data_IF_375450165777
#
_entry.id   IF_375450165777
#
_cell.length_a   1.000
_cell.length_b   1.000
_cell.length_c   1.000
_cell.angle_alpha   90.00
_cell.angle_beta   90.00
_cell.angle_gamma   90.00
#
_symmetry.space_group_name_H-M   'P 1'
#
loop_
_entity.id
_entity.type
_entity.pdbx_description
1 polymer ?
#
# COMPACT_ATOMS: atom_id res chain seq x y z
N UNK A 1 -37.84 -16.52 -14.46
CA UNK A 1 -36.80 -15.03 -14.96
C UNK A 1 -36.25 -15.11 -13.76
N UNK A 2 -34.89 -16.29 -13.19
CA UNK A 2 -33.94 -16.58 -12.97
C UNK A 2 -32.39 -15.63 -12.92
N UNK A 3 -32.26 -14.96 -11.64
CA UNK A 3 -31.25 -13.90 -12.20
C UNK A 3 -30.08 -15.23 -11.48
N UNK A 4 -28.97 -15.65 -12.59
CA UNK A 4 -27.95 -16.38 -12.40
C UNK A 4 -26.91 -15.10 -11.71
N UNK A 5 -26.57 -16.19 -10.17
CA UNK A 5 -25.61 -15.87 -9.47
C UNK A 5 -24.74 -16.07 -10.45
N UNK A 6 -23.51 -15.12 -10.97
CA UNK A 6 -22.17 -15.60 -11.69
C UNK A 6 -21.55 -16.15 -10.26
N UNK A 7 -20.79 -16.86 -10.29
CA UNK A 7 -19.39 -17.15 -9.49
C UNK A 7 -18.29 -16.56 -9.95
N UNK A 8 -17.01 -16.30 -9.23
CA UNK A 8 -16.06 -14.83 -9.06
C UNK A 8 -15.03 -15.84 -10.29
N UNK A 9 -14.78 -17.29 -10.54
CA UNK A 9 -14.26 -18.19 -11.15
C UNK A 9 -14.54 -18.05 -12.52
N UNK A 10 -15.93 -18.03 -12.98
CA UNK A 10 -16.36 -17.68 -14.65
C UNK A 10 -16.00 -16.22 -14.82
N UNK A 11 -15.44 -14.88 -14.25
CA UNK A 11 -14.94 -13.97 -14.48
C UNK A 11 -13.52 -13.70 -15.29
N UNK A 12 -13.01 -14.68 -14.68
CA UNK A 12 -11.34 -14.82 -14.90
C UNK A 12 -10.92 -15.05 -16.26
N UNK A 13 -12.18 -15.78 -16.82
CA UNK A 13 -11.96 -16.30 -18.61
C UNK A 13 -12.23 -15.42 -19.29
N UNK A 14 -12.70 -14.02 -19.16
CA UNK A 14 -13.20 -13.13 -19.62
C UNK A 14 -12.67 -11.87 -20.10
N UNK A 15 -11.29 -11.48 -19.61
CA UNK A 15 -10.28 -10.28 -20.11
C UNK A 15 -9.28 -9.56 -18.42
N UNK A 16 -8.33 -9.74 -18.25
CA UNK A 16 -7.52 -9.21 -17.05
C UNK A 16 -6.97 -8.10 -17.10
N UNK A 17 -8.04 -7.35 -17.99
CA UNK A 17 -7.77 -5.57 -18.35
C UNK A 17 -8.30 -4.97 -17.19
N UNK A 18 -9.44 -5.44 -16.69
CA UNK A 18 -10.82 -4.73 -15.96
C UNK A 18 -10.13 -4.45 -14.71
N UNK A 19 -9.80 -5.92 -14.36
CA UNK A 19 -9.23 -5.81 -12.61
C UNK A 19 -7.79 -5.39 -12.53
N UNK A 20 -6.86 -5.50 -13.43
CA UNK A 20 -5.79 -4.11 -13.38
C UNK A 20 -6.18 -3.22 -13.44
N UNK A 21 -7.60 -2.94 -13.82
CA UNK A 21 -7.93 -0.93 -13.53
C UNK A 21 -8.42 -0.72 -12.17
N UNK A 22 -8.55 -1.76 -11.98
CA UNK A 22 -9.52 -1.16 -10.39
C UNK A 22 -8.54 -1.16 -8.92
N UNK A 23 -7.57 -2.06 -8.96
CA UNK A 23 -6.67 -2.24 -7.82
C UNK A 23 -5.26 -1.11 -7.85
N UNK A 24 -5.09 -0.47 -9.09
CA UNK A 24 -4.22 0.33 -9.81
C UNK A 24 -4.80 1.78 -9.11
N UNK A 25 -5.80 2.23 -8.54
CA UNK A 25 -6.60 3.18 -8.66
C UNK A 25 -6.24 3.26 -7.03
N UNK A 26 -6.51 2.49 -6.07
CA UNK A 26 -6.17 2.71 -4.53
C UNK A 26 -4.57 2.64 -4.26
N UNK A 27 -4.01 2.23 -4.84
CA UNK A 27 -2.25 2.11 -4.40
C UNK A 27 -1.67 3.19 -4.96
N UNK A 28 -1.91 3.93 -6.17
CA UNK A 28 -1.70 5.12 -6.86
C UNK A 28 -2.45 6.05 -5.95
N UNK A 29 -3.53 6.06 -5.35
CA UNK A 29 -3.85 7.02 -4.39
C UNK A 29 -3.17 7.23 -3.06
N UNK A 30 -2.81 6.14 -2.34
CA UNK A 30 -1.72 6.08 -1.68
C UNK A 30 -0.30 6.88 -1.46
N UNK A 31 0.32 6.66 -3.19
CA UNK A 31 1.39 6.89 -3.27
C UNK A 31 0.85 8.41 -3.93
N UNK A 32 0.14 9.00 -4.24
CA UNK A 32 -0.41 10.65 -3.81
C UNK A 32 -0.32 10.80 -2.63
N UNK A 33 -1.16 10.30 -1.84
CA UNK A 33 -1.05 11.02 -0.44
C UNK A 33 0.03 11.10 0.14
N UNK A 34 1.02 10.30 0.00
CA UNK A 34 2.48 10.19 0.47
C UNK A 34 3.22 11.19 -0.14
N UNK A 35 3.07 11.76 -1.55
CA UNK A 35 2.82 13.09 -2.19
C UNK A 35 2.78 14.48 -1.62
N UNK A 36 1.67 14.24 -0.53
CA UNK A 36 0.58 15.43 0.25
C UNK A 36 -0.27 15.32 -0.35
N UNK A 37 -0.64 14.80 -1.36
CA UNK A 37 -2.06 14.99 -1.73
C UNK A 37 -2.87 14.46 -0.59
N UNK A 38 -4.45 15.75 -0.06
CA UNK A 38 -5.22 15.30 0.51
C UNK A 38 -5.87 14.27 -0.59
N UNK A 39 -6.44 13.12 0.56
CA UNK A 39 -7.32 12.20 -0.18
C UNK A 39 -8.27 11.73 0.73
N UNK A 40 -9.27 11.54 0.37
CA UNK A 40 -11.02 11.17 1.36
C UNK A 40 -10.61 9.56 1.62
N UNK A 41 -10.03 9.89 3.14
CA UNK A 41 -9.75 8.37 3.49
C UNK A 41 -10.64 7.63 4.06
N UNK A 42 -11.84 8.28 3.98
CA UNK A 42 -13.30 7.58 4.19
C UNK A 42 -13.67 6.80 2.70
N UNK A 43 -13.62 7.32 1.63
CA UNK A 43 -13.53 6.20 0.39
C UNK A 43 -12.70 5.13 0.25
N UNK A 44 -11.28 5.54 1.15
CA UNK A 44 -10.58 4.65 0.91
C UNK A 44 -10.94 3.43 1.85
N UNK A 45 -11.46 3.62 2.79
CA UNK A 45 -11.78 3.08 3.74
C UNK A 45 -13.02 1.68 3.24
N UNK A 46 -14.12 2.71 2.85
CA UNK A 46 -15.18 1.80 2.03
C UNK A 46 -14.74 0.93 1.27
N UNK A 47 -13.82 1.30 0.38
CA UNK A 47 -13.39 0.23 -0.46
C UNK A 47 -12.91 -0.65 -0.44
N UNK A 48 -11.71 -0.18 1.06
CA UNK A 48 -11.32 -1.57 1.49
C UNK A 48 -12.15 -2.70 2.31
N UNK A 49 -13.54 -1.62 2.97
CA UNK A 49 -14.34 -2.99 3.66
C UNK A 49 -15.09 -3.45 2.27
N UNK A 50 -14.98 -3.22 1.36
CA UNK A 50 -15.86 -3.99 0.30
C UNK A 50 -15.12 -5.40 0.41
N UNK A 51 -12.91 -5.52 0.10
CA UNK A 51 -12.57 -6.37 0.13
C UNK A 51 -12.62 -7.56 1.66
N UNK A 52 -12.61 -7.53 2.34
CA UNK A 52 -12.79 -7.57 3.78
C UNK A 52 -13.93 -8.20 3.73
N UNK A 53 -15.42 -7.53 3.74
CA UNK A 53 -16.62 -8.59 3.10
C UNK A 53 -16.62 -9.57 2.48
N UNK A 54 -16.06 -9.37 1.01
CA UNK A 54 -16.53 -10.16 -0.45
C UNK A 54 -15.68 -11.29 0.07
N UNK A 55 -14.36 -10.94 1.12
CA UNK A 55 -13.27 -12.52 1.88
C UNK A 55 -13.81 -12.99 2.63
N UNK A 56 -15.09 -12.50 3.45
CA UNK A 56 -15.41 -13.35 4.53
C UNK A 56 -14.11 -13.50 6.05
N UNK A 57 -14.74 -14.58 6.72
CA UNK A 57 -13.43 -14.90 7.40
C UNK A 57 -12.33 -14.98 6.96
N UNK A 58 -12.21 -15.35 5.60
CA UNK A 58 -10.32 -15.85 4.80
C UNK A 58 -9.72 -14.30 4.93
N UNK A 59 -10.42 -13.36 4.63
CA UNK A 59 -9.69 -11.77 3.73
C UNK A 59 -8.88 -12.06 2.63
N UNK A 60 -9.56 -13.08 1.96
CA UNK A 60 -8.73 -13.87 0.80
C UNK A 60 -8.71 -12.49 -0.29
N UNK A 61 -9.00 -11.96 -0.68
CA UNK A 61 -8.88 -10.99 -1.63
C UNK A 61 -8.67 -9.39 -1.19
N UNK A 62 -8.49 -9.10 0.38
CA UNK A 62 -7.89 -8.42 0.79
C UNK A 62 -6.47 -8.33 0.86
N UNK A 63 -6.22 -9.83 1.55
CA UNK A 63 -4.53 -10.13 1.45
C UNK A 63 -3.86 -10.58 0.26
N UNK A 64 -4.59 -11.13 -0.95
CA UNK A 64 -3.86 -11.30 -1.79
C UNK A 64 -3.98 -10.43 -2.99
N UNK A 65 -5.32 -9.45 -3.15
CA UNK A 65 -5.70 -8.42 -4.15
C UNK A 65 -5.32 -6.88 -4.14
N UNK A 66 -5.53 -6.67 -2.28
CA UNK A 66 -4.81 -5.51 -1.91
C UNK A 66 -3.34 -5.31 -1.29
N UNK A 67 -3.51 -5.98 -0.51
CA UNK A 67 -2.39 -6.15 0.64
C UNK A 67 -1.14 -5.99 -0.20
N UNK A 68 -0.82 -7.37 -1.08
CA UNK A 68 0.44 -8.10 -1.62
C UNK A 68 0.67 -7.00 -2.43
N UNK A 69 0.28 -6.40 -3.24
CA UNK A 69 0.19 -4.76 -3.99
C UNK A 69 0.49 -3.64 -3.36
N UNK A 70 -0.36 -3.41 -2.07
CA UNK A 70 0.09 -2.21 -1.66
C UNK A 70 1.60 -2.19 -1.07
N UNK A 71 2.17 -3.59 -0.78
CA UNK A 71 3.13 -3.52 0.19
C UNK A 71 4.44 -3.65 -1.02
N UNK A 72 3.73 -4.11 -2.20
CA UNK A 72 5.39 -4.05 -3.35
C UNK A 72 5.27 -2.76 -4.01
N UNK A 73 4.33 -2.14 -3.74
CA UNK A 73 3.97 -0.65 -4.87
C UNK A 73 4.75 0.14 -3.59
N UNK A 74 4.71 0.14 -2.04
CA UNK A 74 5.39 0.66 -1.06
C UNK A 74 6.77 0.42 -0.70
N UNK A 75 7.11 -0.61 -1.25
CA UNK A 75 8.46 -1.13 -1.33
C UNK A 75 9.48 0.15 -2.01
N UNK A 76 8.59 -0.25 -3.75
CA UNK A 76 9.24 0.47 -4.84
C UNK A 76 9.60 2.13 -4.17
N UNK A 77 8.01 2.86 -3.68
CA UNK A 77 8.24 3.95 -3.25
C UNK A 77 9.28 4.54 -2.42
N UNK A 78 9.31 3.68 -1.26
CA UNK A 78 10.38 3.81 -0.21
C UNK A 78 11.49 3.54 -0.50
N UNK A 79 11.85 2.79 -1.45
CA UNK A 79 13.20 2.40 -2.24
C UNK A 79 13.82 3.37 -2.93
N UNK A 80 13.23 3.82 -3.71
CA UNK A 80 13.33 4.88 -4.75
C UNK A 80 13.53 6.59 -3.62
N UNK A 81 12.93 7.02 -2.91
CA UNK A 81 13.08 7.80 -2.00
C UNK A 81 13.86 7.94 -1.22
N UNK A 82 14.36 6.67 -0.38
CA UNK A 82 15.90 6.56 -0.23
C UNK A 82 17.01 6.93 -0.64
N UNK A 83 16.83 6.46 -2.06
CA UNK A 83 17.77 6.77 -2.97
C UNK A 83 18.27 8.27 -3.30
N UNK A 84 17.17 8.59 -3.69
CA UNK A 84 17.32 10.18 -3.68
C UNK A 84 17.60 10.97 -2.43
N UNK A 85 17.29 10.69 -1.63
CA UNK A 85 17.77 11.53 -0.22
C UNK A 85 19.03 10.59 0.39
N UNK A 86 19.58 9.60 -0.04
CA UNK A 86 20.78 9.45 -0.01
C UNK A 86 22.01 10.18 -0.60
N UNK A 87 21.46 10.50 -1.60
CA UNK A 87 21.93 11.23 -2.34
C UNK A 87 22.33 12.16 -2.24
N UNK A 88 21.20 13.07 -1.57
CA UNK A 88 21.34 14.37 -1.75
C UNK A 88 21.17 15.45 -0.27
N UNK A 89 21.09 14.44 0.96
CA UNK A 89 20.75 15.32 1.97
C UNK A 89 21.76 14.47 3.29
N UNK A 90 22.49 15.35 4.03
CA UNK A 90 22.95 14.84 5.51
C UNK A 90 22.49 13.55 6.21
N UNK A 91 23.28 12.75 6.86
CA UNK A 91 22.62 11.47 7.74
C UNK A 91 21.72 12.12 8.53
N UNK A 92 21.89 13.16 9.05
CA UNK A 92 20.85 13.44 10.50
C UNK A 92 19.59 13.84 9.38
N UNK A 93 19.71 14.55 8.22
CA UNK A 93 18.42 14.95 7.76
C UNK A 93 17.54 13.60 7.01
N UNK A 94 18.41 12.83 6.87
CA UNK A 94 17.63 11.57 6.10
C UNK A 94 17.27 10.65 7.43
N UNK A 95 17.54 10.38 8.09
CA UNK A 95 16.85 9.90 9.53
C UNK A 95 15.73 10.44 10.08
N UNK A 96 15.75 11.92 10.04
CA UNK A 96 14.79 12.60 10.55
C UNK A 96 13.55 12.72 9.26
N UNK A 97 14.03 12.45 7.72
CA UNK A 97 12.92 12.07 7.36
C UNK A 97 12.59 10.44 7.24
N UNK A 98 13.04 9.67 7.85
CA UNK A 98 12.69 8.17 7.71
C UNK A 98 11.97 7.90 9.16
N UNK A 99 12.02 8.41 10.09
CA UNK A 99 11.01 9.18 11.28
C UNK A 99 9.53 9.86 10.93
N UNK A 100 9.66 10.51 10.26
CA UNK A 100 8.75 11.29 9.16
C UNK A 100 7.95 10.42 8.92
N UNK A 101 8.48 9.53 7.92
CA UNK A 101 7.93 8.57 7.18
C UNK A 101 7.05 7.34 7.93
N UNK A 102 7.91 7.37 8.77
CA UNK A 102 7.05 5.72 10.16
C UNK A 102 6.41 6.41 10.68
N UNK A 103 6.17 7.89 11.09
CA UNK A 103 4.80 8.42 11.62
C UNK A 103 4.09 8.66 10.80
N UNK A 104 4.06 9.23 9.74
CA UNK A 104 2.71 9.26 8.86
C UNK A 104 2.17 7.63 8.16
N UNK A 105 2.81 6.86 8.13
CA UNK A 105 2.70 5.44 7.62
C UNK A 105 1.84 4.88 9.03
N UNK A 106 2.17 5.39 10.45
CA UNK A 106 1.42 4.52 11.47
C UNK A 106 0.29 5.28 11.76
N UNK A 107 0.47 6.41 11.21
CA UNK A 107 -1.25 7.49 10.95
C UNK A 107 -2.09 7.09 10.12
N UNK A 108 -1.71 6.55 9.19
CA UNK A 108 -2.42 5.80 7.65
C UNK A 108 -2.75 4.49 8.12
N UNK A 109 -2.31 3.70 8.86
CA UNK A 109 -2.89 2.61 9.25
C UNK A 109 -3.39 2.28 10.62
N UNK A 110 -3.32 3.05 10.99
CA UNK A 110 -4.54 3.96 11.91
C UNK A 110 -6.24 3.91 11.58
N UNK A 111 -5.73 4.60 10.37
CA UNK A 111 -7.10 6.01 9.83
C UNK A 111 -7.78 4.74 8.90
N UNK A 112 -6.85 3.83 7.86
CA UNK A 112 -7.69 3.11 6.86
C UNK A 112 -7.17 1.96 6.67
N UNK A 113 -5.67 1.45 6.47
CA UNK A 113 -4.85 0.15 6.64
C UNK A 113 -4.77 -0.41 7.63
N UNK A 114 -5.85 -0.68 8.82
CA UNK A 114 -5.75 -1.65 9.48
C UNK A 114 -5.19 -2.63 9.89
N UNK A 115 -5.43 -4.02 8.45
CA UNK A 115 -5.34 -4.78 8.85
C UNK A 115 -3.72 -5.23 8.19
N UNK A 116 -3.09 -4.28 7.88
CA UNK A 116 -1.69 -4.17 6.86
C UNK A 116 -0.49 -3.31 8.05
N UNK A 117 -1.06 -2.85 8.78
CA UNK A 117 -0.35 -1.85 10.13
C UNK A 117 1.07 -2.95 10.15
N UNK A 118 1.26 -4.11 10.71
CA UNK A 118 2.76 -4.66 10.80
C UNK A 118 3.63 -5.07 9.76
N UNK A 119 2.85 -5.41 8.51
CA UNK A 119 3.72 -5.49 7.39
C UNK A 119 4.18 -4.49 6.69
N UNK A 120 3.23 -3.15 6.48
CA UNK A 120 3.52 -2.10 6.23
C UNK A 120 5.11 -1.85 6.99
N UNK A 121 4.61 -1.26 7.98
CA UNK A 121 5.82 -0.48 8.77
C UNK A 121 7.26 -1.20 8.63
N UNK A 122 6.95 -2.48 8.52
CA UNK A 122 8.29 -3.49 8.59
C UNK A 122 8.69 -3.28 7.16
N UNK A 123 8.06 -3.21 5.82
CA UNK A 123 8.53 -2.74 4.65
C UNK A 123 9.06 -1.43 4.75
N UNK A 124 8.53 -0.35 5.30
CA UNK A 124 9.41 1.10 4.91
C UNK A 124 10.20 0.97 6.00
N UNK A 125 10.32 0.13 7.30
CA UNK A 125 11.75 0.31 7.92
C UNK A 125 12.75 -0.57 7.51
N UNK A 126 12.47 -1.45 6.55
CA UNK A 126 13.72 -2.23 5.68
C UNK A 126 13.77 -1.50 4.45
N UNK A 127 13.23 -0.77 3.84
CA UNK A 127 13.82 -0.04 2.58
C UNK A 127 14.35 0.85 2.87
N UNK A 128 13.89 1.79 3.85
CA UNK A 128 14.68 3.10 4.45
C UNK A 128 16.10 3.01 5.49
N UNK A 129 15.96 1.39 6.57
CA UNK A 129 17.04 1.47 7.04
C UNK A 129 17.60 0.30 6.72
N UNK A 130 17.14 -0.66 5.95
CA UNK A 130 18.32 -1.87 6.48
C UNK A 130 18.71 -1.78 4.07
N UNK A 131 18.26 -1.86 3.22
CA UNK A 131 18.70 -2.07 2.19
C UNK A 131 19.59 -0.74 2.18
N UNK A 132 19.98 0.02 2.61
CA UNK A 132 20.81 1.17 2.83
C UNK A 132 21.84 1.03 3.89
N UNK A 133 21.85 0.69 4.80
CA UNK A 133 22.90 0.43 5.90
C UNK A 133 23.94 0.73 5.81
N UNK A 134 24.51 0.03 4.84
CA UNK A 134 25.96 0.38 4.21
C UNK A 134 26.35 1.56 3.63
N UNK A 135 25.50 2.61 2.98
CA UNK A 135 25.66 3.33 2.20
C UNK A 135 25.48 4.69 3.32
N UNK A 136 25.04 4.86 4.70
CA UNK A 136 24.95 5.51 5.69
C UNK A 136 26.83 5.44 6.52
N UNK A 137 27.32 5.03 6.40
CA UNK A 137 28.42 5.00 7.15
C UNK A 137 29.65 6.04 6.50
#
# INVERSE_FOLDING_TARGET
>A
MDAIIWSPTQFILGGGELWLSTNTPLTCTIDRQREGEQIDQALGKNVLDIYVEMGGDSMKYYAKDFEESMLKDTAVFYSKKASDWIASKSYEDYILKVEECLKDEEGRVQSYLRYSKQKLLEVVEYELLTVHASKIE
#
